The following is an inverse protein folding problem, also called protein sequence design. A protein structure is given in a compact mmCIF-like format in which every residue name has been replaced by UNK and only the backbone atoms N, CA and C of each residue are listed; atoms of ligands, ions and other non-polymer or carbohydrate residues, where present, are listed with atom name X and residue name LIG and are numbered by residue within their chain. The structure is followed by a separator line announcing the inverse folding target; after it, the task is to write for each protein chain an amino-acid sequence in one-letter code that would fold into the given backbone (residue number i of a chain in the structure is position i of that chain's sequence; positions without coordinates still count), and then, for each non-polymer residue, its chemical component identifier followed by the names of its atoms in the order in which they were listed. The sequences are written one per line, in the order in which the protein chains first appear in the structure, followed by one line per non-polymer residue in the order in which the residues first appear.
data_IF_934945566536
#
_entry.id   IF_934945566536
#
_cell.length_a   1.000
_cell.length_b   1.000
_cell.length_c   1.000
_cell.angle_alpha   90.00
_cell.angle_beta   90.00
_cell.angle_gamma   90.00
#
_symmetry.space_group_name_H-M   'P 1'
#
loop_
_entity.id
_entity.type
_entity.pdbx_description
1 polymer ?
#
# COMPACT_ATOMS: atom_id res chain seq x y z
N UNK A 1 -11.37 -1.95 -20.65
CA UNK A 1 -10.69 -2.54 -20.25
C UNK A 1 -11.10 -3.42 -18.86
N UNK A 2 -10.18 -5.16 -18.70
CA UNK A 2 -9.83 -4.99 -17.41
C UNK A 2 -9.58 -4.29 -16.58
N UNK A 3 -7.78 -3.48 -16.98
CA UNK A 3 -7.60 -2.94 -16.37
C UNK A 3 -8.91 -1.68 -15.39
N UNK A 4 -9.81 -0.99 -16.42
CA UNK A 4 -10.11 -0.10 -15.99
C UNK A 4 -11.58 -0.40 -14.70
N UNK A 5 -11.95 -2.17 -14.99
CA UNK A 5 -13.17 -2.41 -14.22
C UNK A 5 -12.05 -2.92 -12.63
N UNK A 6 -11.18 -3.24 -12.84
CA UNK A 6 -9.95 -3.15 -11.70
C UNK A 6 -10.32 -2.03 -10.88
N UNK A 7 -9.80 -1.06 -11.57
CA UNK A 7 -9.56 0.54 -11.17
C UNK A 7 -11.07 1.04 -10.80
N UNK A 8 -12.43 0.54 -10.85
CA UNK A 8 -14.04 0.93 -10.74
C UNK A 8 -14.40 0.15 -9.25
N UNK A 9 -13.54 -0.93 -9.69
CA UNK A 9 -14.29 -1.79 -8.44
C UNK A 9 -13.47 -1.54 -7.09
N UNK A 10 -12.09 -1.36 -7.19
CA UNK A 10 -11.20 -0.84 -6.21
C UNK A 10 -12.10 0.66 -5.34
N UNK A 11 -12.00 1.69 -6.19
CA UNK A 11 -13.22 2.86 -5.97
C UNK A 11 -14.33 2.58 -5.36
N UNK A 12 -15.44 1.68 -5.84
CA UNK A 12 -16.71 1.47 -5.44
C UNK A 12 -15.95 0.29 -4.09
N UNK A 13 -15.48 -0.45 -3.31
CA UNK A 13 -15.14 -0.75 -2.03
C UNK A 13 -14.50 0.65 -1.27
N UNK A 14 -13.30 0.92 -1.78
CA UNK A 14 -13.49 1.70 -0.89
C UNK A 14 -14.68 2.98 -0.53
N UNK A 15 -14.47 3.63 -1.37
CA UNK A 15 -16.46 4.24 -0.79
C UNK A 15 -17.72 3.77 -0.33
N UNK A 16 -17.52 2.59 -0.55
CA UNK A 16 -18.51 1.92 0.03
C UNK A 16 -18.27 1.09 1.50
N UNK A 17 -16.77 1.13 1.38
CA UNK A 17 -16.65 0.48 2.71
C UNK A 17 -15.61 1.47 3.97
N UNK A 18 -15.68 2.55 3.24
CA UNK A 18 -14.77 3.52 4.46
C UNK A 18 -13.61 3.34 5.20
N UNK A 19 -12.43 2.34 4.45
CA UNK A 19 -11.60 1.44 5.49
C UNK A 19 -10.84 2.74 5.96
N UNK A 20 -10.26 2.63 7.49
CA UNK A 20 -9.56 3.37 7.81
C UNK A 20 -7.68 3.49 7.47
N UNK A 21 -7.85 2.27 6.98
CA UNK A 21 -6.17 2.01 6.77
C UNK A 21 -6.68 0.81 5.29
N UNK A 22 -5.71 1.26 4.41
CA UNK A 22 -6.06 -0.41 3.16
C UNK A 22 -4.17 -0.51 3.02
N UNK A 23 -4.42 -1.70 2.94
CA UNK A 23 -2.97 -3.04 3.20
C UNK A 23 -2.99 -3.90 1.70
N UNK A 24 -2.06 -3.16 0.69
CA UNK A 24 -2.10 -3.95 -0.02
C UNK A 24 -0.88 -5.04 -0.08
N UNK A 25 -1.21 -6.34 -0.12
CA UNK A 25 -0.21 -7.40 -0.03
C UNK A 25 0.11 -8.39 -1.07
N UNK A 26 1.34 -7.98 -2.02
CA UNK A 26 1.46 -8.16 -3.30
C UNK A 26 0.65 -8.61 -4.57
N UNK A 27 1.94 -8.58 -5.68
CA UNK A 27 1.06 -8.57 -7.37
C UNK A 27 0.20 -7.96 -6.92
N UNK A 28 0.56 -6.39 -6.99
CA UNK A 28 -0.73 -5.48 -7.21
C UNK A 28 -0.63 -4.52 -8.98
N UNK A 29 0.24 -5.53 -9.20
CA UNK A 29 1.44 -4.54 -10.62
C UNK A 29 1.78 -5.91 -11.56
N UNK A 30 1.11 -6.36 -12.53
CA UNK A 30 1.89 -7.84 -13.55
C UNK A 30 2.74 -6.92 -14.01
N UNK A 31 3.86 -7.38 -13.92
CA UNK A 31 5.42 -7.25 -14.31
C UNK A 31 5.42 -7.67 -15.96
N UNK A 32 4.41 -8.78 -16.19
CA UNK A 32 4.19 -9.17 -17.64
C UNK A 32 3.72 -8.30 -18.28
N UNK A 33 3.81 -8.30 -19.60
CA UNK A 33 2.95 -7.67 -20.91
C UNK A 33 3.89 -6.17 -21.09
N UNK A 34 2.89 -5.43 -21.13
CA UNK A 34 3.09 -3.56 -21.80
C UNK A 34 3.44 -2.56 -21.05
N UNK A 35 3.08 -3.25 -19.40
CA UNK A 35 3.91 -2.16 -18.27
C UNK A 35 5.50 -2.98 -17.88
N UNK A 36 6.30 -3.63 -18.57
CA UNK A 36 7.40 -3.77 -18.35
C UNK A 36 8.18 -2.75 -18.40
N UNK A 37 8.12 -1.84 -18.29
CA UNK A 37 9.10 -0.46 -18.02
C UNK A 37 9.32 0.02 -16.79
N UNK A 38 10.38 0.74 -16.12
CA UNK A 38 10.49 1.40 -14.90
C UNK A 38 9.33 2.36 -14.61
N UNK A 39 9.13 2.34 -15.71
CA UNK A 39 7.96 3.84 -15.34
C UNK A 39 6.54 3.28 -14.96
N UNK A 40 5.90 2.24 -15.98
CA UNK A 40 5.15 1.33 -15.91
C UNK A 40 4.53 0.96 -14.44
N UNK A 41 5.54 0.56 -13.43
CA UNK A 41 4.57 0.55 -12.00
C UNK A 41 4.11 2.00 -11.39
N UNK A 42 5.11 2.50 -12.00
CA UNK A 42 4.90 4.08 -10.94
C UNK A 42 3.23 4.71 -11.66
N UNK A 43 3.55 4.77 -12.80
CA UNK A 43 2.10 4.97 -13.80
C UNK A 43 0.67 4.07 -12.77
N UNK A 44 1.07 2.85 -13.14
CA UNK A 44 -0.48 2.13 -12.39
C UNK A 44 -0.61 2.20 -11.15
N UNK A 45 0.47 3.04 -10.05
CA UNK A 45 0.40 3.69 -8.82
C UNK A 45 -0.59 4.90 -8.71
N UNK A 46 -0.01 5.35 -9.85
CA UNK A 46 -0.45 7.15 -9.64
C UNK A 46 -2.28 7.09 -10.58
N UNK A 47 -2.38 6.25 -11.41
CA UNK A 47 -3.56 5.63 -11.27
C UNK A 47 -4.57 5.17 -9.89
N UNK A 48 -3.90 4.16 -9.38
CA UNK A 48 -4.03 3.13 -8.13
C UNK A 48 -5.16 4.40 -7.14
N UNK A 49 -3.69 5.08 -6.77
CA UNK A 49 -3.81 6.57 -5.62
C UNK A 49 -5.05 7.10 -5.01
N UNK A 50 -5.13 7.83 -6.31
CA UNK A 50 -6.39 8.60 -6.34
C UNK A 50 -8.26 7.88 -5.98
N UNK A 51 -8.01 6.89 -6.38
CA UNK A 51 -9.02 5.42 -5.62
C UNK A 51 -9.44 4.98 -4.15
N UNK A 52 -7.96 6.03 -3.26
CA UNK A 52 -7.89 5.60 -2.13
C UNK A 52 -8.67 6.46 -1.47
N UNK A 53 -9.14 7.35 -2.30
CA UNK A 53 -10.31 9.27 -1.47
C UNK A 53 -9.40 9.30 -0.43
N UNK A 54 -8.00 9.11 0.14
CA UNK A 54 -7.23 9.78 0.89
C UNK A 54 -6.92 8.79 2.02
N UNK A 55 -7.57 8.01 2.38
CA UNK A 55 -7.74 6.66 3.03
C UNK A 55 -6.13 6.27 3.09
N UNK A 56 -5.07 6.35 4.66
CA UNK A 56 -3.99 5.71 4.36
C UNK A 56 -3.51 4.62 4.08
N UNK A 57 -2.70 4.62 3.87
CA UNK A 57 -2.27 2.90 2.96
C UNK A 57 -0.98 2.70 2.93
N UNK A 58 -0.72 1.05 3.19
CA UNK A 58 0.74 0.23 3.12
C UNK A 58 0.55 -0.21 2.22
N UNK A 59 1.94 -0.83 1.52
CA UNK A 59 2.11 -1.76 0.36
C UNK A 59 3.23 -3.13 0.86
N UNK A 60 3.46 -3.85 0.07
CA UNK A 60 4.28 -4.88 0.86
C UNK A 60 4.23 -5.95 -0.48
N UNK A 61 5.45 -5.92 -0.95
CA UNK A 61 5.33 -6.84 -2.50
C UNK A 61 5.25 -8.19 -2.52
N UNK A 62 4.83 -8.84 -3.33
CA UNK A 62 4.63 -10.00 -3.58
C UNK A 62 5.59 -10.95 -4.43
N UNK A 63 5.68 -12.17 -5.09
CA UNK A 63 6.21 -12.65 -5.50
C UNK A 63 7.08 -12.06 -6.75
N UNK A 64 5.57 -11.89 -7.71
CA UNK A 64 5.08 -11.51 -9.09
C UNK A 64 5.41 -9.53 -9.20
N UNK A 65 5.65 -9.06 -7.80
CA UNK A 65 6.09 -7.78 -7.74
C UNK A 65 7.56 -7.70 -8.09
N UNK A 66 8.15 -9.09 -7.63
CA UNK A 66 9.83 -8.69 -7.80
C UNK A 66 10.16 -9.62 -8.24
N UNK A 67 10.25 -10.96 -8.22
CA UNK A 67 10.67 -12.28 -9.08
C UNK A 67 10.32 -11.98 -10.44
N UNK A 68 10.95 -12.21 -11.21
CA UNK A 68 10.75 -12.09 -13.17
C UNK A 68 10.12 -11.01 -12.81
N UNK A 69 10.22 -9.90 -12.30
CA UNK A 69 9.49 -8.49 -12.99
C UNK A 69 10.73 -7.62 -13.64
N UNK A 70 10.57 -6.41 -14.24
CA UNK A 70 11.28 -5.74 -14.67
C UNK A 70 11.98 -4.54 -13.93
N UNK A 71 11.39 -4.92 -12.21
CA UNK A 71 11.76 -3.82 -11.51
C UNK A 71 12.39 -4.54 -10.13
N UNK A 72 13.29 -3.66 -10.06
CA UNK A 72 14.32 -4.01 -8.51
C UNK A 72 13.28 -3.89 -7.03
N UNK A 73 13.71 -4.54 -6.16
CA UNK A 73 13.33 -4.01 -4.81
C UNK A 73 13.39 -2.41 -4.21
N UNK A 74 14.50 -1.72 -5.08
CA UNK A 74 14.56 -0.17 -4.91
C UNK A 74 14.00 0.21 -5.45
N UNK A 75 13.25 -0.21 -7.04
CA UNK A 75 12.12 0.65 -7.38
C UNK A 75 11.05 0.39 -7.39
N UNK A 76 10.95 -0.65 -6.70
CA UNK A 76 9.64 -0.81 -5.38
C UNK A 76 9.62 -0.07 -4.23
N UNK A 77 10.99 0.13 -3.90
CA UNK A 77 10.49 1.16 -2.65
C UNK A 77 10.03 2.72 -2.71
N UNK A 78 10.43 2.97 -3.89
CA UNK A 78 9.78 4.77 -4.38
C UNK A 78 8.88 4.65 -4.23
N UNK A 79 7.89 3.30 -4.40
CA UNK A 79 6.82 3.38 -4.12
C UNK A 79 5.92 3.86 -2.48
N UNK A 80 7.21 3.44 -1.91
CA UNK A 80 6.40 4.09 -0.31
C UNK A 80 6.53 5.57 -0.06
N UNK A 81 7.02 6.02 -0.90
CA UNK A 81 7.27 7.47 -0.68
C UNK A 81 6.27 8.10 -1.56
N UNK A 82 5.15 7.79 -2.30
CA UNK A 82 3.91 8.20 -3.08
C UNK A 82 3.07 9.00 -1.75
N UNK A 83 2.32 10.03 -2.36
CA UNK A 83 1.31 10.25 -1.30
C UNK A 83 0.25 9.42 -0.62
N UNK A 84 -0.16 9.62 0.71
CA UNK A 84 -1.26 9.11 1.04
C UNK A 84 -0.11 7.79 1.60
N UNK A 85 0.77 7.29 1.94
CA UNK A 85 1.56 6.00 1.83
C UNK A 85 1.93 6.44 3.78
N UNK A 86 1.40 5.36 4.43
CA UNK A 86 1.81 5.98 5.89
C UNK A 86 3.42 5.59 6.45
N UNK A 87 4.17 5.06 5.26
CA UNK A 87 5.55 4.98 5.81
C UNK A 87 5.76 6.15 5.36
N UNK A 88 5.62 7.04 4.32
CA UNK A 88 5.86 8.31 3.88
C UNK A 88 5.95 9.20 5.11
N UNK A 89 5.49 9.30 6.10
CA UNK A 89 5.27 9.90 7.18
C UNK A 89 5.81 9.86 8.11
N UNK A 90 7.04 8.01 7.90
CA UNK A 90 7.96 7.90 8.73
C UNK A 90 9.20 8.49 8.32
N UNK A 91 9.01 8.60 6.76
CA UNK A 91 10.66 8.81 6.61
C UNK A 91 11.33 10.50 7.32
N UNK A 92 10.09 11.07 7.99
CA UNK A 92 10.79 11.98 8.91
C UNK A 92 11.82 11.55 9.59
N UNK A 93 11.64 10.52 10.55
CA UNK A 93 12.51 10.38 11.68
C UNK A 93 13.52 9.22 11.31
N UNK A 94 14.54 9.55 10.26
CA UNK A 94 15.17 9.29 9.88
C UNK A 94 15.10 7.48 9.42
N UNK A 95 14.68 6.75 9.36
CA UNK A 95 14.94 5.16 9.00
C UNK A 95 14.01 4.76 7.56
N UNK A 96 15.33 3.79 7.11
CA UNK A 96 15.33 3.56 5.44
C UNK A 96 14.06 2.68 5.45
N UNK A 97 13.28 3.09 3.70
CA UNK A 97 12.32 2.13 3.67
C UNK A 97 12.49 1.31 3.72
N UNK A 98 11.75 0.69 4.09
CA UNK A 98 11.64 -0.99 4.34
C UNK A 98 9.76 -1.63 3.98
N UNK A 99 9.83 -2.91 3.52
CA UNK A 99 8.25 -3.35 3.48
C UNK A 99 7.77 -3.86 5.01
N UNK A 100 8.56 -4.02 5.99
CA UNK A 100 8.23 -4.27 7.24
C UNK A 100 7.40 -3.19 8.13
N UNK A 101 6.09 -3.12 8.09
CA UNK A 101 5.22 -2.59 9.05
C UNK A 101 4.83 -2.81 10.10
N UNK A 102 5.04 -1.92 11.21
CA UNK A 102 4.28 -2.16 12.07
C UNK A 102 3.07 -1.07 12.52
N UNK A 103 2.10 -1.55 12.76
CA UNK A 103 0.77 -0.80 13.12
C UNK A 103 0.19 -1.03 14.26
N UNK A 104 0.00 0.12 15.02
CA UNK A 104 -0.73 0.06 16.51
C UNK A 104 -2.29 0.29 15.85
N UNK A 105 -3.24 -1.08 16.25
CA UNK A 105 -4.01 -0.77 15.86
C UNK A 105 -5.32 -0.10 17.34
N UNK A 106 -6.05 0.32 16.86
CA UNK A 106 -6.71 1.17 18.43
C UNK A 106 -8.28 0.43 17.53
N UNK A 107 -9.39 -0.19 19.01
CA UNK A 107 -10.72 -0.22 18.92
C UNK A 107 -11.05 1.25 18.38
N UNK A 108 -11.50 1.61 17.64
CA UNK A 108 -12.51 3.03 17.66
C UNK A 108 -13.84 2.71 18.53
N UNK A 109 -13.56 4.07 19.11
CA UNK A 109 -15.17 4.33 20.24
C UNK A 109 -15.91 4.90 18.83
N UNK A 110 -17.07 4.45 18.94
CA UNK A 110 -17.83 5.68 17.63
C UNK A 110 -18.17 7.05 17.85
N UNK A 111 -18.01 7.60 19.25
CA UNK A 111 -17.68 8.84 19.90
C UNK A 111 -16.36 9.02 19.24
N UNK A 112 -15.79 10.13 18.57
CA UNK A 112 -14.47 10.88 18.01
C UNK A 112 -13.86 10.80 19.41
N UNK A 113 -13.75 10.99 20.69
CA UNK A 113 -12.88 10.60 21.61
C UNK A 113 -11.97 9.99 21.69
N UNK A 114 -10.63 10.42 21.80
CA UNK A 114 -9.31 9.23 21.67
C UNK A 114 -10.06 7.87 21.97
N UNK A 115 -9.64 6.81 21.50
CA UNK A 115 -9.48 5.56 21.79
C UNK A 115 -9.25 5.30 23.16
N UNK A 116 -9.80 4.51 24.19
CA UNK A 116 -9.68 4.23 24.92
C UNK A 116 -8.61 3.21 25.07
N UNK A 117 -7.19 3.52 25.86
CA UNK A 117 -6.12 3.24 25.73
C UNK A 117 -5.75 1.77 26.35
N UNK A 118 -6.57 1.10 26.34
CA UNK A 118 -7.17 -0.48 27.33
C UNK A 118 -6.77 -1.34 26.38
N UNK A 119 -7.07 -1.34 25.03
CA UNK A 119 -7.35 -2.26 23.88
C UNK A 119 -6.25 -1.82 22.87
N UNK A 120 -5.12 -1.97 22.71
CA UNK A 120 -4.15 -2.01 21.35
C UNK A 120 -3.75 -3.21 20.90
N UNK A 121 -4.02 -3.43 19.75
CA UNK A 121 -3.44 -4.77 18.96
C UNK A 121 -2.16 -4.10 18.23
N UNK A 122 -0.76 -4.85 18.27
CA UNK A 122 0.48 -4.41 17.07
C UNK A 122 -0.37 -5.59 16.20
N UNK A 123 -0.34 -4.67 14.83
CA UNK A 123 -0.39 -5.70 13.47
C UNK A 123 0.96 -4.98 12.63
N UNK A 124 1.98 -6.49 12.71
CA UNK A 124 3.20 -6.73 12.06
C UNK A 124 3.17 -7.38 10.67
N UNK A 125 3.17 -6.80 9.80
CA UNK A 125 3.75 -7.38 8.41
C UNK A 125 4.34 -7.40 8.09
N UNK A 126 4.97 -8.46 7.85
CA UNK A 126 6.40 -8.57 6.75
C UNK A 126 6.65 -9.23 6.14
N UNK A 127 7.51 -8.37 5.08
CA UNK A 127 8.42 -8.80 4.12
C UNK A 127 8.71 -10.13 4.11
N UNK A 128 8.73 -11.27 3.65
CA UNK A 128 10.01 -12.46 3.42
C UNK A 128 11.49 -12.69 2.88
N UNK A 129 11.09 -10.81 2.09
CA UNK A 129 12.07 -11.26 1.16
C UNK A 129 12.34 -12.30 -0.24
N UNK A 130 11.70 -11.26 -1.33
CA UNK A 130 11.68 -11.77 -2.68
C UNK A 130 13.14 -11.58 -3.19
N UNK A 131 13.53 -11.98 -4.61
CA UNK A 131 15.15 -11.52 -5.29
C UNK A 131 14.46 -10.53 -5.91
#
# INVERSE_FOLDING_TARGET
DSYDRCLQLIDHLVTTIQPDVIILTGDIVDGRGPWSGKEAVTEAWHDLIPRFHNTPWIYIPGNHDDDHSPWTRMDLLQILKLPGCLQQQQHQQQQPPSFHHTLLLCKGNNNQQRANTTTRVRLHLMDSGGN
#
